data_IF_724549780306
#
_entry.id   IF_724549780306
#
_cell.length_a   1.000
_cell.length_b   1.000
_cell.length_c   1.000
_cell.angle_alpha   90.00
_cell.angle_beta   90.00
_cell.angle_gamma   90.00
#
_symmetry.space_group_name_H-M   'P 1'
#
loop_
_entity.id
_entity.type
_entity.pdbx_description
1 polymer ?
#
# COMPACT_ATOMS: atom_id res chain seq x y z
N UNK A 1 -17.25 -9.80 0.58
CA UNK A 1 -15.99 -10.94 -0.17
C UNK A 1 -14.95 -11.01 0.29
N UNK A 2 -14.39 -9.98 0.11
CA UNK A 2 -12.35 -10.23 0.62
C UNK A 2 -12.47 -10.63 1.60
N UNK A 3 -12.94 -10.58 2.79
CA UNK A 3 -12.34 -11.30 3.92
C UNK A 3 -11.84 -12.93 3.56
N UNK A 4 -13.19 -13.37 2.69
CA UNK A 4 -13.42 -14.64 2.50
C UNK A 4 -12.30 -15.80 2.08
N UNK A 5 -11.28 -14.49 1.24
CA UNK A 5 -10.55 -15.04 0.63
C UNK A 5 -9.09 -15.01 1.59
N UNK A 6 -9.06 -14.90 2.37
CA UNK A 6 -7.51 -15.04 2.89
C UNK A 6 -7.80 -16.00 4.28
N UNK A 7 -8.69 -16.62 4.68
CA UNK A 7 -8.97 -17.19 6.06
C UNK A 7 -7.60 -18.61 6.13
N UNK A 8 -7.17 -18.89 5.07
CA UNK A 8 -6.41 -19.81 5.05
C UNK A 8 -5.22 -20.02 4.20
N UNK A 9 -4.16 -18.67 4.08
CA UNK A 9 -3.19 -18.68 3.03
C UNK A 9 -2.27 -18.97 4.04
N UNK A 10 -1.21 -19.80 3.62
CA UNK A 10 0.09 -19.78 4.04
C UNK A 10 0.78 -18.25 4.32
N UNK A 11 1.96 -18.51 5.62
CA UNK A 11 2.20 -17.17 5.52
C UNK A 11 3.21 -16.50 4.35
N UNK A 12 3.31 -15.47 4.20
CA UNK A 12 4.15 -14.87 2.75
C UNK A 12 5.84 -15.25 2.98
N UNK A 13 5.77 -15.12 4.77
CA UNK A 13 7.44 -15.47 5.02
C UNK A 13 7.48 -16.09 5.43
N UNK A 14 8.91 -16.81 5.84
CA UNK A 14 8.96 -17.94 6.71
C UNK A 14 9.32 -17.27 7.96
N UNK A 15 9.55 -16.08 8.49
CA UNK A 15 9.68 -15.53 9.98
C UNK A 15 8.58 -14.74 10.39
N UNK A 16 8.78 -14.24 11.52
CA UNK A 16 8.14 -12.92 12.22
C UNK A 16 8.41 -12.01 11.98
N UNK A 17 9.28 -11.41 10.82
CA UNK A 17 9.82 -9.98 10.75
C UNK A 17 8.30 -9.41 10.73
N UNK A 18 8.42 -8.13 11.05
CA UNK A 18 6.45 -7.17 11.08
C UNK A 18 7.16 -6.82 8.93
N UNK A 19 6.42 -6.97 8.39
CA UNK A 19 6.26 -6.80 6.70
C UNK A 19 5.89 -5.54 6.14
N UNK A 20 6.59 -4.99 5.22
CA UNK A 20 6.68 -3.63 4.77
C UNK A 20 5.63 -3.57 3.50
N UNK A 21 4.53 -3.18 3.14
CA UNK A 21 4.30 -2.89 1.69
C UNK A 21 4.48 -1.44 1.36
N UNK A 22 5.46 -1.68 0.08
CA UNK A 22 5.81 -0.52 -0.09
C UNK A 22 5.07 -0.43 -1.90
N UNK A 23 3.86 0.74 -2.36
CA UNK A 23 3.03 0.64 -2.92
C UNK A 23 3.37 1.97 -3.50
N UNK A 24 4.27 2.27 -4.48
CA UNK A 24 4.64 3.55 -5.15
C UNK A 24 3.71 3.91 -6.47
N UNK A 25 3.19 4.71 -6.59
CA UNK A 25 2.12 5.12 -7.64
C UNK A 25 2.43 5.23 -9.07
N UNK A 26 1.66 5.19 -10.22
CA UNK A 26 2.14 4.77 -11.79
C UNK A 26 3.02 6.52 -11.78
N UNK A 27 2.57 7.66 -12.08
CA UNK A 27 2.08 8.33 -12.11
C UNK A 27 3.33 9.21 -11.81
N UNK A 28 4.91 9.59 -12.92
CA UNK A 28 5.67 10.30 -12.68
C UNK A 28 5.82 11.25 -11.34
N UNK A 29 5.18 12.07 -11.88
CA UNK A 29 4.96 13.52 -11.00
C UNK A 29 4.47 12.95 -9.41
N UNK A 30 3.84 12.35 -9.13
CA UNK A 30 3.41 11.83 -7.80
C UNK A 30 3.70 10.43 -7.08
N UNK A 31 4.42 9.68 -8.06
CA UNK A 31 5.69 8.95 -7.47
C UNK A 31 6.77 8.78 -6.87
N UNK A 32 7.00 7.81 -5.89
CA UNK A 32 8.32 8.58 -5.12
C UNK A 32 9.11 7.42 -5.55
N UNK A 33 9.00 6.43 -6.59
CA UNK A 33 9.39 5.26 -7.10
C UNK A 33 11.17 5.85 -7.93
N UNK A 34 10.96 6.97 -9.23
CA UNK A 34 11.70 7.46 -9.83
C UNK A 34 13.24 8.32 -9.49
N UNK A 35 12.90 8.71 -7.54
CA UNK A 35 13.93 9.54 -6.83
C UNK A 35 14.28 8.85 -5.94
N UNK A 36 13.89 7.91 -5.30
CA UNK A 36 13.98 6.66 -3.99
C UNK A 36 13.81 5.59 -4.42
N UNK A 37 12.57 4.56 -4.95
CA UNK A 37 12.30 3.38 -5.60
C UNK A 37 13.87 2.67 -5.17
N UNK A 38 14.74 3.09 -6.12
CA UNK A 38 16.37 1.72 -6.09
C UNK A 38 17.02 2.16 -4.39
N UNK A 39 16.61 3.22 -3.88
CA UNK A 39 17.24 3.27 -2.62
C UNK A 39 16.50 2.75 -1.77
N UNK A 40 15.07 2.87 -1.95
CA UNK A 40 14.23 1.82 -0.66
C UNK A 40 14.64 0.35 -0.93
N UNK A 41 14.67 0.03 -1.69
CA UNK A 41 14.87 -1.61 -2.20
C UNK A 41 16.45 -2.14 -1.77
N UNK A 42 17.25 -1.00 -2.15
CA UNK A 42 18.81 -1.08 -1.58
C UNK A 42 18.44 -1.34 0.37
N UNK A 43 17.96 -0.60 0.75
CA UNK A 43 18.06 -0.47 1.97
C UNK A 43 17.31 -1.79 2.57
N UNK A 44 16.62 -2.08 2.05
CA UNK A 44 15.72 -3.60 2.71
C UNK A 44 16.29 -4.46 2.05
N UNK A 45 16.86 -4.87 1.33
CA UNK A 45 18.03 -5.63 1.06
C UNK A 45 19.30 -5.86 1.60
N UNK A 46 19.72 -5.03 2.69
CA UNK A 46 21.09 -4.96 3.40
C UNK A 46 20.30 -5.43 5.00
N UNK A 47 19.31 -4.27 5.41
CA UNK A 47 19.00 -4.96 6.18
C UNK A 47 18.37 -6.11 6.88
N UNK A 48 17.85 -6.43 8.16
CA UNK A 48 17.76 -7.57 8.62
C UNK A 48 15.92 -7.42 9.64
N UNK A 49 15.80 -6.48 9.93
CA UNK A 49 14.54 -5.91 10.84
C UNK A 49 13.53 -6.39 10.30
N UNK A 50 12.93 -6.28 9.43
CA UNK A 50 11.68 -6.28 8.25
C UNK A 50 11.73 -7.29 7.08
N UNK A 51 10.43 -7.29 6.58
CA UNK A 51 10.34 -7.78 5.31
C UNK A 51 10.09 -6.95 4.67
N UNK A 52 10.27 -7.38 3.40
CA UNK A 52 9.69 -5.99 2.10
C UNK A 52 8.46 -6.82 1.21
N UNK A 53 7.53 -6.37 1.12
CA UNK A 53 6.96 -6.36 -0.43
C UNK A 53 6.86 -5.38 -0.81
N UNK A 54 7.70 -5.40 -2.35
CA UNK A 54 7.35 -4.62 -3.27
C UNK A 54 5.93 -4.48 -4.05
N UNK A 55 5.46 -4.26 -4.66
CA UNK A 55 3.88 -4.34 -4.94
C UNK A 55 3.71 -2.78 -5.68
N UNK A 56 4.41 -2.27 -6.35
CA UNK A 56 4.09 -1.17 -6.93
C UNK A 56 2.34 -1.06 -7.89
N UNK A 57 1.85 -0.01 -7.69
CA UNK A 57 1.04 0.34 -9.05
C UNK A 57 1.08 -0.41 -10.21
N UNK A 58 0.48 -1.54 -10.52
CA UNK A 58 0.61 -2.26 -11.40
C UNK A 58 0.58 -1.31 -13.20
N UNK A 59 0.47 -0.61 -13.11
CA UNK A 59 0.75 0.39 -14.79
C UNK A 59 2.20 0.92 -14.36
N UNK A 60 2.80 0.95 -13.16
CA UNK A 60 4.45 1.54 -12.94
C UNK A 60 4.90 1.22 -14.16
N UNK A 61 5.05 0.00 -14.93
CA UNK A 61 6.04 -0.78 -15.28
C UNK A 61 5.77 -1.03 -16.69
N UNK A 62 4.33 -0.68 -17.45
CA UNK A 62 3.73 -0.98 -18.24
C UNK A 62 4.45 -0.90 -19.39
N UNK A 63 5.51 0.46 -19.61
CA UNK A 63 6.16 0.56 -21.08
C UNK A 63 7.91 0.11 -20.88
N UNK A 64 8.29 -0.21 -19.62
CA UNK A 64 9.59 -1.13 -19.62
C UNK A 64 9.78 -2.23 -19.09
N UNK A 65 8.76 -3.44 -18.75
CA UNK A 65 7.89 -4.16 -17.85
C UNK A 65 9.73 -5.21 -18.02
N UNK A 66 10.12 -5.57 -19.16
CA UNK A 66 11.43 -6.59 -19.03
C UNK A 66 12.57 -5.90 -18.65
N UNK A 67 12.96 -4.59 -19.14
CA UNK A 67 13.62 -4.17 -18.31
C UNK A 67 14.08 -3.78 -16.61
N UNK A 68 12.88 -3.34 -16.25
CA UNK A 68 12.20 -2.89 -14.82
C UNK A 68 12.38 -4.54 -13.95
N UNK A 69 11.51 -5.66 -14.95
CA UNK A 69 12.32 -6.76 -14.21
C UNK A 69 13.84 -7.62 -14.06
N UNK A 70 14.46 -7.54 -15.13
CA UNK A 70 16.07 -7.98 -15.21
C UNK A 70 16.50 -6.75 -14.19
N UNK A 71 16.50 -5.27 -14.04
CA UNK A 71 16.63 -4.39 -12.48
C UNK A 71 16.28 -5.07 -11.29
N UNK A 72 15.10 -5.77 -11.13
CA UNK A 72 14.42 -6.07 -9.83
C UNK A 72 14.55 -7.12 -9.34
N UNK A 73 14.76 -8.27 -10.51
CA UNK A 73 15.66 -9.85 -10.03
C UNK A 73 16.28 -9.91 -8.86
N UNK A 74 17.74 -9.08 -8.71
CA UNK A 74 18.68 -9.44 -7.73
C UNK A 74 18.07 -8.92 -6.44
N UNK A 75 17.11 -8.63 -6.04
CA UNK A 75 16.49 -8.05 -5.22
C UNK A 75 15.22 -8.98 -4.53
N UNK A 76 14.58 -9.94 -5.79
CA UNK A 76 13.98 -11.27 -5.65
C UNK A 76 14.93 -12.40 -4.94
N UNK A 77 16.20 -12.18 -4.71
CA UNK A 77 16.98 -13.25 -4.13
C UNK A 77 16.84 -13.09 -2.47
N UNK A 78 16.54 -12.11 -1.88
CA UNK A 78 16.60 -11.71 -0.54
C UNK A 78 15.03 -13.06 -0.04
N UNK A 79 15.62 -13.89 0.92
CA UNK A 79 14.19 -14.63 1.55
C UNK A 79 13.21 -13.35 2.18
N UNK A 80 13.50 -12.17 2.59
CA UNK A 80 13.05 -11.61 3.23
C UNK A 80 12.02 -9.86 2.58
N UNK A 81 12.42 -10.24 1.08
CA UNK A 81 11.76 -9.67 -0.04
C UNK A 81 10.69 -10.41 -1.18
N UNK A 82 9.52 -9.83 -1.30
CA UNK A 82 8.78 -9.82 -2.19
C UNK A 82 8.77 -9.52 -3.23
N UNK A 83 9.28 -9.14 -4.40
CA UNK A 83 9.17 -8.48 -5.68
C UNK A 83 8.02 -8.38 -6.68
N UNK A 84 6.86 -7.88 -6.21
CA UNK A 84 5.92 -8.36 -7.47
C UNK A 84 5.22 -6.64 -8.23
N UNK A 85 5.86 -7.00 -9.59
CA UNK A 85 5.27 -5.38 -10.18
C UNK A 85 4.04 -5.89 -10.52
N UNK A 86 3.09 -6.11 -10.58
CA UNK A 86 1.95 -6.80 -10.77
C UNK A 86 1.26 -7.51 -11.29
N UNK A 87 0.91 -9.29 -10.34
CA UNK A 87 0.55 -10.16 -10.36
C UNK A 87 -1.18 -9.41 -9.44
N UNK A 88 -1.63 -10.76 -10.09
CA UNK A 88 -2.87 -10.54 -9.39
C UNK A 88 -3.23 -9.74 -7.46
N UNK A 89 -1.81 -10.54 -6.96
CA UNK A 89 -1.77 -10.30 -5.80
C UNK A 89 -1.69 -9.15 -5.17
N UNK A 90 -1.48 -8.25 -6.37
CA UNK A 90 -1.01 -6.79 -6.15
C UNK A 90 -2.32 -6.09 -6.19
N UNK A 91 -3.43 -6.58 -6.57
CA UNK A 91 -4.88 -5.96 -6.62
C UNK A 91 -6.28 -6.82 -5.83
N UNK A 92 -5.89 -7.96 -5.22
CA UNK A 92 -6.57 -8.63 -4.43
C UNK A 92 -6.95 -8.66 -3.18
N UNK A 93 -5.71 -7.53 -2.52
CA UNK A 93 -5.85 -6.96 -0.82
C UNK A 93 -4.94 -8.33 -0.58
N UNK A 94 -4.55 -9.34 -0.99
CA UNK A 94 -3.28 -10.16 -0.74
C UNK A 94 -1.88 -9.73 0.25
N UNK A 95 -1.44 -8.72 -0.12
CA UNK A 95 -0.48 -7.88 0.39
C UNK A 95 -0.93 -6.84 0.99
N UNK A 96 -2.22 -5.95 1.07
CA UNK A 96 -2.40 -5.02 2.12
C UNK A 96 -3.57 -5.86 3.74
N UNK A 97 -3.39 -6.69 2.76
CA UNK A 97 -4.49 -7.44 4.18
C UNK A 97 -3.22 -8.12 5.34
N UNK A 98 -1.78 -8.88 4.39
CA UNK A 98 -0.61 -9.01 4.97
C UNK A 98 0.45 -8.24 5.85
N UNK A 99 0.41 -6.93 5.23
CA UNK A 99 1.72 -6.34 5.73
C UNK A 99 1.40 -5.67 7.17
N UNK A 100 2.11 -4.93 7.51
CA UNK A 100 1.82 -4.80 9.26
C UNK A 100 2.43 -2.64 9.09
N UNK A 101 2.93 -2.75 8.13
CA UNK A 101 2.97 -1.09 7.41
C UNK A 101 3.44 -0.62 6.63
N UNK A 102 2.54 0.69 6.03
CA UNK A 102 2.23 0.79 4.45
C UNK A 102 2.84 1.48 4.17
N UNK A 103 4.11 1.65 2.71
CA UNK A 103 4.68 2.73 2.49
C UNK A 103 4.03 3.09 1.09
N UNK A 104 4.52 4.15 0.95
CA UNK A 104 3.66 4.94 -0.12
C UNK A 104 4.26 6.41 -0.57
N UNK A 105 3.37 6.93 -1.26
CA UNK A 105 3.11 8.28 -2.07
C UNK A 105 1.82 8.45 -1.86
N UNK A 106 1.79 8.78 -3.31
CA UNK A 106 0.09 9.06 -3.57
C UNK A 106 -0.80 7.74 -4.14
N UNK A 107 -1.77 6.85 -3.37
CA UNK A 107 -1.85 5.62 -3.81
C UNK A 107 -3.46 5.56 -3.48
N UNK A 108 -4.04 5.47 -3.79
CA UNK A 108 -5.63 4.78 -3.16
C UNK A 108 -5.46 3.28 -2.62
N UNK A 109 -4.57 2.76 -2.47
CA UNK A 109 -4.40 1.46 -2.54
C UNK A 109 -4.44 1.62 -0.59
N UNK A 110 -3.81 2.71 -0.30
CA UNK A 110 -3.76 3.05 1.20
C UNK A 110 -5.37 2.39 1.47
N UNK A 111 -6.35 2.91 1.18
CA UNK A 111 -7.60 3.15 1.40
C UNK A 111 -8.04 1.71 1.88
N UNK A 112 -7.07 1.03 0.99
CA UNK A 112 -7.58 -0.79 1.17
C UNK A 112 -6.83 -1.54 2.50
N UNK A 113 -5.49 -0.69 2.40
CA UNK A 113 -4.78 -0.77 3.47
C UNK A 113 -5.48 -0.79 4.94
N UNK A 114 -6.24 0.73 5.43
CA UNK A 114 -6.90 1.02 6.18
C UNK A 114 -8.02 0.31 6.80
N UNK A 115 -8.45 -0.90 5.53
CA UNK A 115 -9.45 -1.25 6.35
C UNK A 115 -9.48 -1.84 7.50
N UNK A 116 -8.45 -2.15 8.08
CA UNK A 116 -7.46 -2.49 9.36
C UNK A 116 -6.78 -1.36 9.93
N UNK A 117 -7.23 -0.08 10.54
CA UNK A 117 -5.74 1.11 11.08
C UNK A 117 -4.34 0.14 11.83
N UNK A 118 -3.92 0.58 10.71
CA UNK A 118 -2.29 0.44 10.81
C UNK A 118 -0.80 1.42 10.65
N UNK A 119 0.10 1.39 11.02
CA UNK A 119 0.72 2.75 10.86
C UNK A 119 1.26 2.59 8.98
N UNK A 120 1.25 3.88 8.65
CA UNK A 120 1.64 4.52 7.68
C UNK A 120 3.03 5.19 7.30
N UNK A 121 3.25 5.24 6.20
CA UNK A 121 4.71 5.89 6.07
C UNK A 121 4.48 6.72 4.29
N UNK A 122 4.66 8.02 4.04
CA UNK A 122 4.45 8.26 3.08
C UNK A 122 5.83 9.17 2.21
N UNK A 123 6.65 8.80 1.41
CA UNK A 123 7.47 9.74 0.86
C UNK A 123 7.14 10.87 -0.19
N UNK A 124 7.81 12.03 0.39
CA UNK A 124 7.81 12.76 -0.19
C UNK A 124 8.78 13.17 -1.03
N UNK A 125 9.19 12.41 -1.94
CA UNK A 125 10.21 12.76 -2.58
C UNK A 125 11.01 13.76 -3.65
N UNK A 126 9.62 14.60 -4.06
CA UNK A 126 9.17 15.88 -4.84
C UNK A 126 9.34 16.85 -3.98
N UNK A 127 9.82 17.14 -2.35
CA UNK A 127 9.32 17.80 -1.78
C UNK A 127 8.47 18.74 -1.87
N UNK A 128 7.51 18.65 -2.11
CA UNK A 128 6.04 19.46 -2.44
C UNK A 128 5.18 19.47 -0.78
N UNK A 129 5.36 21.14 -1.21
CA UNK A 129 4.06 21.12 0.33
C UNK A 129 3.07 20.91 -0.24
N UNK A 130 2.81 19.75 0.75
CA UNK A 130 1.54 18.95 0.76
C UNK A 130 0.35 19.35 1.52
N UNK A 131 0.64 20.10 2.97
CA UNK A 131 0.13 20.29 4.06
C UNK A 131 -1.77 21.44 3.40
N UNK A 132 -2.54 20.65 3.53
CA UNK A 132 -3.90 21.60 2.99
C UNK A 132 -3.91 21.09 1.16
N UNK A 133 -3.25 20.44 0.97
CA UNK A 133 -3.78 19.99 -0.49
C UNK A 133 -4.32 19.23 -0.21
N UNK A 134 -5.30 18.64 -1.11
CA UNK A 134 -6.12 17.45 -1.26
C UNK A 134 -5.87 16.35 -2.22
N UNK A 135 -4.17 17.25 -2.69
CA UNK A 135 -4.05 15.87 -3.41
C UNK A 135 -2.63 14.77 -2.85
N UNK A 136 -2.97 15.36 -1.88
CA UNK A 136 -1.58 14.29 -0.51
C UNK A 136 -2.52 14.59 0.48
N UNK A 137 -4.10 14.01 0.78
CA UNK A 137 -4.37 13.77 1.65
C UNK A 137 -4.72 12.85 2.09
N UNK A 138 -4.07 11.66 2.25
CA UNK A 138 -3.75 10.25 2.07
C UNK A 138 -2.08 10.59 3.33
N UNK A 139 -1.07 11.80 3.36
CA UNK A 139 -0.23 11.77 3.79
C UNK A 139 -0.54 12.39 5.06
N UNK A 140 -1.84 13.00 5.62
CA UNK A 140 -1.71 13.07 7.37
C UNK A 140 -2.22 11.93 7.85
N UNK A 141 -2.26 10.82 7.16
CA UNK A 141 -2.35 9.08 7.85
C UNK A 141 -1.40 8.44 8.52
N UNK A 142 0.19 9.40 8.59
CA UNK A 142 1.27 8.80 8.91
C UNK A 142 2.51 9.85 8.88
N UNK A 143 3.41 9.23 9.28
CA UNK A 143 4.67 10.47 9.20
C UNK A 143 4.92 10.99 7.89
N UNK A 144 6.01 11.83 7.33
CA UNK A 144 5.89 12.08 6.04
C UNK A 144 7.53 12.07 5.92
N UNK A 145 8.23 11.25 4.76
CA UNK A 145 9.87 11.44 4.98
C UNK A 145 10.25 12.13 3.74
N UNK A 146 10.92 12.91 3.59
CA UNK A 146 11.65 13.61 2.53
C UNK A 146 12.86 13.05 1.99
N UNK A 147 13.96 12.67 2.71
CA UNK A 147 15.12 12.44 2.75
C UNK A 147 14.97 10.59 3.25
N UNK A 148 16.40 10.02 1.91
CA UNK A 148 16.18 8.61 2.77
C UNK A 148 17.69 8.47 3.93
N UNK A 149 18.15 9.26 4.83
CA UNK A 149 19.12 9.93 5.76
C UNK A 149 17.96 9.67 7.08
N UNK A 150 16.09 10.15 6.75
CA UNK A 150 15.43 9.57 7.84
C UNK A 150 14.80 8.69 8.15
N UNK A 151 14.66 7.92 6.54
CA UNK A 151 14.22 6.73 6.27
C UNK A 151 13.69 6.00 7.62
N UNK A 152 14.98 4.86 7.85
CA UNK A 152 15.17 3.77 8.85
C UNK A 152 14.46 4.37 10.52
N UNK A 153 15.21 5.72 10.47
CA UNK A 153 14.46 5.96 11.87
C UNK A 153 12.96 6.48 12.01
N UNK A 154 12.42 6.67 10.95
CA UNK A 154 10.75 7.00 10.84
C UNK A 154 10.51 5.87 10.87
N UNK A 155 10.73 4.71 9.97
CA UNK A 155 10.25 3.57 9.86
C UNK A 155 10.29 2.79 11.34
N UNK A 156 10.90 2.65 12.33
CA UNK A 156 10.85 1.96 13.04
C UNK A 156 10.56 2.93 14.43
N UNK A 157 10.08 4.18 14.22
CA UNK A 157 9.35 5.20 14.81
C UNK A 157 7.71 4.79 14.47
N UNK A 158 7.61 4.68 13.39
CA UNK A 158 6.18 4.61 12.86
C UNK A 158 5.16 3.71 13.94
N UNK A 159 5.69 2.55 14.16
CA UNK A 159 5.40 1.54 14.73
C UNK A 159 4.73 2.14 16.25
N UNK A 160 5.62 2.62 16.82
CA UNK A 160 5.54 3.93 18.28
C UNK A 160 4.87 4.44 18.15
N UNK A 161 4.53 5.42 17.17
CA UNK A 161 3.93 6.40 17.23
C UNK A 161 2.33 6.36 16.36
N UNK A 162 2.07 5.28 16.12
CA UNK A 162 0.97 4.65 15.11
C UNK A 162 -0.64 5.42 15.81
N UNK A 163 -0.72 5.34 17.10
CA UNK A 163 -1.74 5.76 18.03
C UNK A 163 -2.09 7.61 17.34
N UNK A 164 -1.26 8.16 17.13
CA UNK A 164 -1.44 9.69 16.93
C UNK A 164 -1.63 9.67 15.55
N UNK A 165 -2.06 8.62 14.62
CA UNK A 165 -2.60 8.75 13.51
C UNK A 165 -3.82 8.40 13.00
N UNK A 166 -4.03 7.16 14.28
CA UNK A 166 -5.41 6.13 14.38
C UNK A 166 -6.54 7.25 14.33
N UNK A 167 -7.41 7.90 14.66
CA UNK A 167 -8.31 9.09 14.47
C UNK A 167 -8.19 9.54 13.30
N UNK A 168 -7.44 9.86 12.91
CA UNK A 168 -7.40 10.54 11.53
C UNK A 168 -7.55 9.47 10.30
N UNK A 169 -6.90 7.85 10.78
CA UNK A 169 -7.23 6.78 9.68
C UNK A 169 -8.66 6.18 9.36
N UNK A 170 -8.71 6.22 10.61
CA UNK A 170 -10.61 5.95 10.98
C UNK A 170 -11.43 6.85 10.01
N UNK A 171 -11.27 8.62 10.48
CA UNK A 171 -12.19 9.45 10.21
C UNK A 171 -11.68 8.78 8.47
N UNK A 172 -10.52 9.00 8.08
CA UNK A 172 -10.45 8.92 6.53
C UNK A 172 -11.58 7.70 5.66
N UNK A 173 -11.45 6.43 6.44
CA UNK A 173 -12.06 5.20 5.75
C UNK A 173 -13.37 5.47 5.79
N UNK A 174 -13.79 5.86 7.08
CA UNK A 174 -15.66 6.40 7.09
C UNK A 174 -15.49 7.53 5.84
N UNK A 175 -15.11 8.47 5.69
CA UNK A 175 -15.10 9.36 4.59
C UNK A 175 -15.00 8.75 3.13
N UNK A 176 -14.33 7.81 2.89
CA UNK A 176 -13.77 7.04 1.68
C UNK A 176 -15.12 5.63 1.84
N UNK A 177 -15.24 4.96 2.79
CA UNK A 177 -16.43 4.26 2.68
C UNK A 177 -17.56 4.09 2.84
N UNK A 178 -18.24 5.34 3.38
CA UNK A 178 -19.15 5.86 4.29
C UNK A 178 -19.85 5.05 5.98
N UNK A 179 -20.99 5.08 6.03
CA UNK A 179 -21.16 4.80 7.38
C UNK A 179 -22.02 3.39 7.11
N UNK A 180 -22.05 2.43 6.24
CA UNK A 180 -22.52 1.24 5.88
C UNK A 180 -22.10 0.15 6.51
N UNK A 181 -22.51 -0.36 7.70
CA UNK A 181 -21.73 -1.88 8.47
C UNK A 181 -21.65 -2.75 7.12
N UNK A 182 -20.44 -3.48 7.14
CA UNK A 182 -20.57 -4.34 5.67
C UNK A 182 -21.45 -5.62 5.75
N UNK A 183 -22.68 -4.95 4.91
CA UNK A 183 -23.87 -5.67 3.39
C UNK A 183 -23.17 -6.08 2.86
N UNK A 184 -23.16 -6.63 2.15
CA UNK A 184 -22.68 -7.28 1.09
C UNK A 184 -22.97 -6.59 -0.13
N UNK A 185 -21.83 -5.59 -0.80
CA UNK A 185 -22.48 -4.66 -1.43
C UNK A 185 -22.20 -5.29 -2.82
N UNK A 186 -21.52 -6.40 -2.69
CA UNK A 186 -21.87 -6.92 -4.21
C UNK A 186 -23.24 -7.49 -4.45
N UNK A 187 -23.90 -8.69 -3.15
CA UNK A 187 -25.46 -8.46 -3.44
C UNK A 187 -26.33 -7.62 -3.47
N UNK A 188 -26.09 -6.64 -2.60
CA UNK A 188 -26.42 -5.21 -2.92
C UNK A 188 -26.83 -4.60 -4.77
N UNK A 189 -25.25 -4.79 -5.12
CA UNK A 189 -25.38 -4.39 -6.67
C UNK A 189 -26.20 -5.13 -7.46
N UNK A 190 -25.84 -6.81 -7.22
CA UNK A 190 -26.81 -7.17 -8.11
C UNK A 190 -28.17 -7.62 -8.08
N UNK A 191 -28.47 -6.87 -6.44
CA UNK A 191 -30.00 -6.63 -6.27
C UNK A 191 -30.67 -5.63 -7.54
N UNK A 192 -29.72 -4.35 -7.16
CA UNK A 192 -30.34 -3.40 -8.17
C UNK A 192 -30.23 -3.35 -9.27
N UNK A 193 -29.27 -4.34 -9.78
CA UNK A 193 -29.28 -4.41 -11.38
C UNK A 193 -30.88 -5.12 -12.00
N UNK A 194 -31.21 -6.48 -10.49
CA UNK A 194 -32.31 -6.89 -11.35
C UNK A 194 -33.47 -6.02 -10.79
N UNK A 195 -33.58 -5.28 -9.85
CA UNK A 195 -34.79 -4.47 -9.74
C UNK A 195 -34.70 -3.57 -11.09
N UNK A 196 -33.79 -2.80 -11.04
CA UNK A 196 -33.87 -1.92 -12.55
C UNK A 196 -34.13 -2.87 -13.76
N UNK A 197 -33.99 -3.83 -13.98
CA UNK A 197 -33.79 -4.81 -15.40
C UNK A 197 -35.41 -5.23 -15.40
N UNK A 198 -36.29 -5.10 -14.08
CA UNK A 198 -37.71 -5.18 -13.83
C UNK A 198 -38.51 -4.07 -13.92
N UNK A 199 -37.85 -3.15 -13.92
CA UNK A 199 -38.98 -1.85 -14.11
C UNK A 199 -39.03 -1.66 -15.52
N UNK A 200 -38.02 -2.10 -16.45
CA UNK A 200 -38.18 -1.40 -17.80
C UNK A 200 -38.18 -3.15 -19.36
N UNK A 201 -38.98 -3.94 -18.51
CA UNK A 201 -39.55 -5.23 -18.91
C UNK A 201 -40.58 -5.50 -18.49
#
# INVERSE_FOLDING_TARGET
MVRRLHAHGLPLFPNTRPTILYNPHFSPRLSSWHRSGMAVLDYFAHQEKYNLIFAPHYRLFDTHRLKSNGILARYGMHPHMIIDPGSDRSVDMSYTLAADLYLGDVSSQVSEFLTKPRPCIFLNTHRVQWRGNPNYENWTLGPVVSSMDEFALTLDRAFLTHANFLDRQKEYIRDTFGFAAPEDTAAKGAKSIIDFLRLIG
#
